data_IF_195199850720
#
_entry.id   IF_195199850720
#
_cell.length_a   1.000
_cell.length_b   1.000
_cell.length_c   1.000
_cell.angle_alpha   90.00
_cell.angle_beta   90.00
_cell.angle_gamma   90.00
#
_symmetry.space_group_name_H-M   'P 1'
#
loop_
_entity.id
_entity.type
_entity.pdbx_description
1 polymer ?
#
# COMPACT_ATOMS: atom_id res chain seq x y z
N UNK A 1 -11.43 -17.99 -2.71
CA UNK A 1 -12.55 -18.87 -3.46
C UNK A 1 -12.45 -18.95 -4.59
N UNK A 2 -13.07 -20.12 -5.32
CA UNK A 2 -13.45 -19.94 -6.60
C UNK A 2 -13.89 -18.42 -7.12
N UNK A 3 -14.54 -17.51 -5.77
CA UNK A 3 -15.64 -16.77 -6.34
C UNK A 3 -14.81 -15.32 -6.03
N UNK A 4 -13.51 -15.59 -5.80
CA UNK A 4 -12.50 -14.42 -5.27
C UNK A 4 -12.99 -13.52 -4.27
N UNK A 5 -13.94 -13.32 -3.39
CA UNK A 5 -14.45 -12.87 -2.56
C UNK A 5 -13.28 -11.74 -1.74
N UNK A 6 -12.45 -12.05 -1.48
CA UNK A 6 -11.62 -11.12 -1.17
C UNK A 6 -11.06 -10.19 -1.95
N UNK A 7 -10.67 -10.30 -3.24
CA UNK A 7 -9.75 -9.89 -4.53
C UNK A 7 -11.32 -8.75 -4.59
N UNK A 8 -12.46 -9.24 -4.94
CA UNK A 8 -13.32 -8.01 -5.37
C UNK A 8 -13.82 -7.41 -4.06
N UNK A 9 -13.71 -7.60 -3.38
CA UNK A 9 -13.82 -6.58 -2.09
C UNK A 9 -12.78 -5.38 -2.30
N UNK A 10 -11.76 -6.18 -1.77
CA UNK A 10 -10.36 -5.15 -2.14
C UNK A 10 -10.44 -4.19 -2.84
N UNK A 11 -10.67 -4.82 -4.66
CA UNK A 11 -11.40 -3.93 -4.96
C UNK A 11 -12.14 -2.95 -5.19
N UNK A 12 -13.16 -2.81 -4.82
CA UNK A 12 -14.11 -2.42 -4.48
C UNK A 12 -14.28 -1.02 -3.27
N UNK A 13 -13.31 -1.45 -1.92
CA UNK A 13 -12.50 -1.07 -1.07
C UNK A 13 -11.80 0.43 -2.04
N UNK A 14 -11.25 0.29 -2.71
CA UNK A 14 -9.92 1.11 -3.25
C UNK A 14 -11.19 1.95 -4.36
N UNK A 15 -11.68 1.44 -5.14
CA UNK A 15 -12.30 1.87 -5.77
C UNK A 15 -13.89 2.98 -4.98
N UNK A 16 -13.87 2.51 -3.70
CA UNK A 16 -15.05 3.63 -3.15
C UNK A 16 -13.96 4.99 -2.68
N UNK A 17 -12.67 4.93 -2.28
CA UNK A 17 -11.75 5.79 -2.15
C UNK A 17 -11.29 6.83 -3.03
N UNK A 18 -11.07 6.15 -4.21
CA UNK A 18 -11.12 6.65 -5.62
C UNK A 18 -12.33 7.91 -6.12
N UNK A 19 -13.19 6.72 -5.90
CA UNK A 19 -14.43 7.66 -5.92
C UNK A 19 -14.84 8.64 -5.35
N UNK A 20 -14.47 8.52 -3.81
CA UNK A 20 -14.72 9.96 -2.99
C UNK A 20 -13.77 10.66 -2.90
N UNK A 21 -12.48 10.78 -3.29
CA UNK A 21 -11.46 11.76 -3.58
C UNK A 21 -11.35 12.77 -4.57
N UNK A 22 -12.38 11.77 -5.38
CA UNK A 22 -12.77 12.73 -7.26
C UNK A 22 -14.20 13.25 -7.41
N UNK A 23 -14.50 14.95 -6.77
CA UNK A 23 -15.46 15.37 -6.96
C UNK A 23 -16.03 15.18 -8.49
N UNK A 24 -17.56 14.42 -8.38
CA UNK A 24 -18.11 14.81 -9.37
C UNK A 24 -18.97 13.35 -9.70
N UNK A 25 -19.35 12.83 -10.60
CA UNK A 25 -20.33 11.81 -11.04
C UNK A 25 -20.10 10.68 -10.38
N UNK A 26 -18.80 10.11 -10.18
CA UNK A 26 -18.42 8.97 -9.34
C UNK A 26 -18.83 9.05 -8.24
N UNK A 27 -18.27 9.70 -7.53
CA UNK A 27 -18.93 10.10 -5.94
C UNK A 27 -20.36 9.89 -5.67
N UNK A 28 -21.19 10.03 -6.51
CA UNK A 28 -22.62 10.48 -6.33
C UNK A 28 -23.55 9.12 -5.55
N UNK A 29 -23.05 7.41 -5.54
CA UNK A 29 -23.73 6.55 -4.91
C UNK A 29 -23.36 7.01 -3.56
N UNK A 30 -22.38 7.43 -3.06
CA UNK A 30 -21.37 7.56 -1.79
C UNK A 30 -22.58 8.44 -0.90
N UNK A 31 -22.88 8.04 0.30
CA UNK A 31 -23.64 8.69 1.19
C UNK A 31 -23.21 8.62 2.63
N UNK A 32 -23.46 9.41 3.85
CA UNK A 32 -22.96 9.19 5.05
C UNK A 32 -24.25 9.14 5.99
N UNK A 33 -24.27 8.74 6.92
CA UNK A 33 -25.00 8.40 8.43
C UNK A 33 -26.06 9.45 8.52
N UNK A 34 -25.80 10.45 8.24
CA UNK A 34 -26.65 12.00 7.76
C UNK A 34 -26.84 12.05 6.91
N UNK A 35 -27.18 11.40 5.66
CA UNK A 35 -28.14 11.24 4.22
C UNK A 35 -27.06 12.37 3.08
N UNK A 36 -25.97 13.17 3.79
CA UNK A 36 -25.27 13.97 2.80
C UNK A 36 -24.43 13.14 1.89
N UNK A 37 -24.95 13.55 0.34
CA UNK A 37 -24.14 12.85 -0.67
C UNK A 37 -23.26 13.12 -1.33
N UNK A 38 -22.23 12.45 -1.77
CA UNK A 38 -20.92 12.73 -2.49
C UNK A 38 -19.88 12.81 -1.42
N UNK A 39 -18.54 12.94 -2.73
CA UNK A 39 -17.31 12.66 -2.06
C UNK A 39 -17.11 13.79 -1.53
N UNK A 40 -15.49 14.28 -1.69
CA UNK A 40 -15.05 15.48 -1.39
C UNK A 40 -15.26 16.39 -2.44
N UNK A 41 -15.10 17.86 -2.24
CA UNK A 41 -15.65 18.77 -2.60
C UNK A 41 -14.54 19.21 -3.44
N UNK A 42 -14.48 19.80 -4.58
CA UNK A 42 -13.47 20.18 -4.99
C UNK A 42 -12.46 21.64 -4.47
N UNK A 43 -11.10 21.27 -4.90
CA UNK A 43 -9.99 21.94 -3.62
C UNK A 43 -9.85 21.40 -2.35
N UNK A 44 -10.71 20.35 -2.11
CA UNK A 44 -10.36 19.95 -0.62
C UNK A 44 -8.90 18.85 -0.46
N UNK A 45 -8.34 19.39 0.71
CA UNK A 45 -6.97 18.85 0.82
C UNK A 45 -7.46 17.08 1.52
N UNK A 46 -7.09 16.29 1.16
CA UNK A 46 -6.45 14.86 1.69
C UNK A 46 -5.39 14.22 1.61
N UNK A 47 -5.55 12.91 2.35
CA UNK A 47 -4.21 11.90 2.27
C UNK A 47 -5.27 10.89 2.67
N UNK A 48 -4.80 9.65 1.68
CA UNK A 48 -5.52 8.33 1.75
C UNK A 48 -4.20 7.48 2.22
N UNK A 49 -4.29 7.01 3.88
CA UNK A 49 -3.53 6.34 4.34
C UNK A 49 -4.12 5.01 4.76
N UNK A 50 -3.40 4.05 4.44
CA UNK A 50 -3.62 2.87 5.46
C UNK A 50 -3.63 1.62 4.44
N UNK A 51 -3.88 0.58 5.14
CA UNK A 51 -3.50 -0.92 3.85
C UNK A 51 -4.57 -0.57 2.76
N UNK A 52 -3.85 -1.09 1.62
CA UNK A 52 -5.08 -1.41 0.66
C UNK A 52 -4.49 -2.51 -0.09
N UNK A 53 -3.74 -3.45 0.35
CA UNK A 53 -3.12 -4.86 0.09
C UNK A 53 -3.69 -5.31 -1.31
N UNK A 54 -3.27 -4.00 -2.54
CA UNK A 54 -2.84 -4.55 -3.45
C UNK A 54 -1.50 -4.06 -4.08
N UNK A 55 -0.93 -4.99 -4.58
CA UNK A 55 0.44 -4.32 -4.90
C UNK A 55 0.45 -4.04 -6.34
N UNK A 56 0.94 -3.03 -7.16
CA UNK A 56 0.98 -2.63 -8.55
C UNK A 56 0.83 -3.51 -9.30
N UNK A 57 2.03 -5.08 -9.38
CA UNK A 57 2.09 -5.45 -10.27
C UNK A 57 2.02 -6.82 -10.11
N UNK A 58 2.52 -7.38 -8.58
CA UNK A 58 2.33 -8.47 -8.27
C UNK A 58 1.59 -8.74 -7.20
N UNK A 59 1.48 -9.82 -6.57
CA UNK A 59 -0.13 -10.40 -5.96
C UNK A 59 -0.77 -11.26 -6.91
N UNK A 60 -2.16 -11.09 -5.46
CA UNK A 60 -3.35 -11.70 -6.23
C UNK A 60 -4.37 -10.53 -6.19
N UNK A 61 -4.03 -9.58 -5.68
CA UNK A 61 -5.45 -8.51 -6.29
C UNK A 61 -6.22 -8.47 -7.18
N UNK A 62 -7.10 -7.79 -7.72
CA UNK A 62 -7.51 -7.68 -9.39
C UNK A 62 -7.07 -6.84 -9.98
N UNK A 63 -6.44 -7.20 -11.12
CA UNK A 63 -5.44 -6.32 -11.90
C UNK A 63 -6.27 -4.67 -12.31
N UNK A 64 -5.32 -3.88 -11.67
CA UNK A 64 -5.86 -2.43 -12.06
C UNK A 64 -5.95 -1.80 -11.06
N UNK A 65 -6.29 -2.56 -9.55
CA UNK A 65 -7.22 -1.96 -8.62
C UNK A 65 -6.34 -0.81 -7.71
N UNK A 66 -5.07 -0.75 -7.17
CA UNK A 66 -4.37 -0.04 -6.58
C UNK A 66 -4.03 1.20 -7.96
N UNK A 67 -4.01 1.10 -8.91
CA UNK A 67 -4.08 1.76 -10.12
C UNK A 67 -4.78 3.29 -10.39
N UNK A 68 -6.45 2.41 -9.80
CA UNK A 68 -7.40 3.37 -9.63
C UNK A 68 -7.14 4.50 -8.42
N UNK A 69 -6.05 4.67 -7.82
CA UNK A 69 -5.71 5.55 -6.78
C UNK A 69 -4.43 6.00 -7.38
N UNK A 70 -3.22 5.11 -7.62
CA UNK A 70 -1.91 5.55 -8.02
C UNK A 70 -2.02 6.67 -9.67
N UNK A 71 -3.06 6.30 -10.46
CA UNK A 71 -3.60 7.06 -11.66
C UNK A 71 -4.05 7.80 -11.52
N UNK A 72 -5.07 8.08 -10.64
CA UNK A 72 -5.80 9.37 -10.12
C UNK A 72 -5.04 10.67 -10.09
N UNK A 73 -5.57 11.70 -11.05
CA UNK A 73 -5.30 12.42 -11.30
C UNK A 73 -5.09 13.89 -9.96
N UNK A 74 -5.94 13.73 -9.20
CA UNK A 74 -5.98 14.14 -7.93
C UNK A 74 -4.87 13.66 -6.69
N UNK A 75 -4.32 12.66 -6.77
CA UNK A 75 -3.32 12.04 -5.99
C UNK A 75 -1.89 12.19 -6.28
N UNK A 76 -0.86 12.70 -5.48
CA UNK A 76 0.45 12.85 -5.48
C UNK A 76 0.85 11.44 -5.75
N UNK A 77 1.51 11.03 -6.62
CA UNK A 77 2.59 9.62 -6.59
C UNK A 77 3.66 10.08 -7.30
N UNK A 78 3.93 11.47 -6.80
CA UNK A 78 5.84 11.79 -7.27
C UNK A 78 6.69 11.23 -6.81
N UNK A 79 6.64 11.04 -5.48
CA UNK A 79 7.16 9.82 -4.57
C UNK A 79 6.76 8.99 -3.76
N UNK A 80 7.40 7.89 -3.71
CA UNK A 80 7.04 6.52 -3.44
C UNK A 80 7.41 6.41 -2.09
N UNK A 81 7.10 6.31 -1.04
CA UNK A 81 7.95 5.76 0.41
C UNK A 81 8.91 4.65 -0.13
N UNK A 82 9.94 4.52 0.66
CA UNK A 82 11.21 3.52 0.20
C UNK A 82 11.92 3.09 1.25
N UNK A 83 12.28 1.90 1.20
CA UNK A 83 13.33 1.62 2.46
C UNK A 83 14.87 0.74 2.19
N UNK A 84 15.88 0.84 2.57
CA UNK A 84 16.91 -0.22 2.08
C UNK A 84 16.64 -1.75 2.55
N UNK A 85 15.74 -1.73 3.34
CA UNK A 85 14.96 -2.99 3.89
C UNK A 85 14.69 -3.57 2.99
N UNK A 86 13.64 -3.27 2.39
CA UNK A 86 12.91 -4.02 0.91
C UNK A 86 14.27 -4.72 0.50
N UNK A 87 14.89 -4.11 -0.69
CA UNK A 87 15.80 -5.05 -1.53
C UNK A 87 16.49 -6.04 -1.03
N UNK A 88 16.48 -5.94 0.78
CA UNK A 88 17.77 -6.33 1.40
C UNK A 88 17.17 -7.76 1.95
N UNK A 89 15.61 -7.62 1.90
CA UNK A 89 14.97 -8.93 2.33
C UNK A 89 14.46 -9.69 1.71
N UNK A 90 14.35 -8.88 0.23
CA UNK A 90 14.31 -9.54 -0.85
C UNK A 90 14.90 -10.68 -1.66
N UNK A 91 16.49 -10.09 -1.38
CA UNK A 91 17.10 -11.01 -1.41
C UNK A 91 17.71 -12.04 -0.74
N UNK A 92 17.61 -11.61 0.63
CA UNK A 92 17.85 -12.75 1.52
C UNK A 92 17.08 -14.04 1.68
N UNK A 93 15.31 -13.38 1.42
CA UNK A 93 14.43 -14.46 1.13
C UNK A 93 14.21 -15.31 0.09
N UNK A 94 14.44 -14.62 -1.12
CA UNK A 94 14.84 -15.34 -1.87
C UNK A 94 12.92 -15.91 -2.63
N UNK A 95 13.24 -17.11 -3.74
CA UNK A 95 12.33 -17.45 -4.27
C UNK A 95 10.99 -16.66 -4.77
N UNK A 96 9.98 -16.38 -4.64
CA UNK A 96 9.14 -15.62 -4.66
C UNK A 96 9.25 -14.26 -5.06
N UNK A 97 10.00 -13.85 -4.23
CA UNK A 97 10.54 -12.93 -3.77
C UNK A 97 11.02 -12.36 -5.62
N UNK A 98 11.83 -13.36 -5.96
CA UNK A 98 13.21 -13.38 -6.95
C UNK A 98 12.17 -13.05 -8.70
N UNK A 99 10.59 -13.40 -8.50
CA UNK A 99 9.70 -13.44 -9.72
C UNK A 99 9.02 -12.34 -9.35
N UNK A 100 9.29 -11.06 -8.69
CA UNK A 100 7.85 -10.03 -8.41
C UNK A 100 8.91 -9.32 -9.26
N UNK A 101 7.58 -8.09 -10.00
CA UNK A 101 8.25 -7.22 -10.62
C UNK A 101 8.00 -5.91 -10.50
N UNK A 102 7.22 -5.38 -9.36
CA UNK A 102 7.52 -4.56 -8.47
C UNK A 102 9.13 -4.35 -7.72
N UNK A 103 9.48 -2.97 -8.10
CA UNK A 103 11.30 -2.46 -7.14
C UNK A 103 10.64 -2.97 -5.55
N UNK A 104 11.68 -3.84 -4.94
CA UNK A 104 11.47 -4.39 -4.04
C UNK A 104 11.86 -2.96 -2.68
N UNK A 105 12.16 -2.02 -3.53
CA UNK A 105 12.64 -0.64 -2.59
C UNK A 105 11.20 -0.15 -1.63
N UNK A 106 10.02 -0.48 -2.87
CA UNK A 106 8.52 0.26 -2.33
C UNK A 106 7.98 -0.65 -0.97
N UNK A 107 8.18 -2.35 -1.36
CA UNK A 107 7.73 -3.54 -0.26
C UNK A 107 7.58 -2.59 1.09
N UNK A 108 6.10 -2.66 1.58
CA UNK A 108 5.86 -2.45 2.96
C UNK A 108 5.21 -3.59 3.74
N UNK A 109 5.03 -5.20 3.26
CA UNK A 109 4.66 -6.29 3.79
C UNK A 109 5.80 -7.37 3.62
N UNK A 110 5.65 -7.60 4.18
CA UNK A 110 6.66 -9.33 4.52
C UNK A 110 5.12 -10.33 4.28
N UNK A 111 4.98 -11.03 3.31
CA UNK A 111 3.74 -12.03 3.37
C UNK A 111 4.44 -13.31 3.48
N UNK A 112 4.12 -14.38 4.17
CA UNK A 112 4.89 -15.55 4.36
C UNK A 112 4.91 -16.48 3.04
N UNK A 113 6.21 -16.23 2.75
CA UNK A 113 6.19 -16.76 1.45
C UNK A 113 6.84 -18.67 1.44
N UNK A 114 7.58 -18.79 2.82
CA UNK A 114 8.31 -20.15 3.27
C UNK A 114 7.35 -21.48 2.50
N UNK A 115 8.01 -22.58 2.29
CA UNK A 115 7.58 -23.69 2.29
C UNK A 115 7.17 -24.61 3.59
N UNK A 116 8.79 -23.89 4.61
CA UNK A 116 9.13 -25.11 5.59
C UNK A 116 7.93 -24.18 6.89
N UNK A 117 7.44 -25.63 6.90
CA UNK A 117 6.76 -25.37 8.58
C UNK A 117 6.94 -24.37 9.38
N UNK A 118 5.19 -23.95 10.02
CA UNK A 118 4.15 -24.73 9.29
C UNK A 118 3.93 -24.06 7.83
N UNK A 119 3.77 -24.46 6.60
CA UNK A 119 3.97 -24.50 5.23
C UNK A 119 2.88 -23.06 5.26
N UNK A 120 3.34 -21.97 4.81
CA UNK A 120 2.35 -21.18 4.22
C UNK A 120 2.71 -20.67 2.43
N UNK A 121 1.94 -19.90 1.89
CA UNK A 121 1.74 -20.04 0.71
C UNK A 121 1.24 -18.88 -0.17
N UNK A 122 1.89 -17.39 0.92
CA UNK A 122 1.43 -16.19 0.41
C UNK A 122 2.59 -15.43 -0.49
N UNK A 123 2.12 -14.57 -0.97
CA UNK A 123 2.82 -13.94 -1.80
C UNK A 123 4.62 -13.57 -1.99
N UNK A 124 5.10 -13.13 -0.76
CA UNK A 124 6.29 -12.96 -0.52
C UNK A 124 5.90 -11.32 -0.36
N UNK A 125 7.35 -10.64 -0.04
CA UNK A 125 7.19 -9.51 -0.12
C UNK A 125 6.33 -8.13 -1.11
N UNK A 126 5.68 -7.46 -0.71
CA UNK A 126 4.70 -6.52 -1.47
C UNK A 126 4.49 -5.50 -1.09
N UNK A 127 4.03 -4.10 -2.13
CA UNK A 127 3.59 -2.92 -1.73
C UNK A 127 2.28 -2.88 -1.53
N UNK A 128 1.27 -3.45 0.08
CA UNK A 128 0.35 -3.19 0.63
C UNK A 128 -0.17 -1.85 1.06
N UNK A 129 0.78 -0.81 1.47
CA UNK A 129 0.21 -0.12 2.15
C UNK A 129 0.82 1.51 1.35
N UNK A 130 -0.24 2.27 1.93
CA UNK A 130 -0.06 3.77 0.69
C UNK A 130 -0.67 4.36 1.90
N UNK A 131 0.64 5.86 1.66
CA UNK A 131 0.14 6.96 2.24
C UNK A 131 0.36 7.67 1.21
N UNK A 132 -0.83 8.51 0.59
CA UNK A 132 -1.53 8.97 -0.91
C UNK A 132 -1.94 10.23 -0.84
N UNK A 133 -1.00 11.37 -0.75
CA UNK A 133 -1.65 12.95 -0.49
C UNK A 133 -2.32 13.26 -1.46
N UNK A 134 -3.26 14.55 -1.39
CA UNK A 134 -3.21 15.26 -2.46
C UNK A 134 -2.59 16.00 -3.02
N UNK A 135 -2.24 15.70 -4.87
CA UNK A 135 -1.75 16.47 -6.32
C UNK A 135 -1.29 18.16 -5.45
N UNK A 136 -1.48 18.44 -4.80
CA UNK A 136 -1.44 20.28 -4.17
C UNK A 136 -0.69 19.50 -3.06
N UNK A 137 -0.29 19.05 -2.00
CA UNK A 137 -0.16 18.66 -1.03
C UNK A 137 1.96 18.45 -1.15
N UNK A 138 2.64 19.46 -1.23
CA UNK A 138 3.89 19.04 -1.37
C UNK A 138 4.73 17.81 -0.66
N UNK A 139 5.11 16.81 -1.14
CA UNK A 139 5.93 15.78 -0.76
C UNK A 139 7.14 16.25 -0.13
N UNK A 140 7.52 16.42 1.28
CA UNK A 140 9.04 16.92 1.54
C UNK A 140 9.90 15.31 1.94
N UNK A 141 9.18 15.02 2.49
CA UNK A 141 10.64 13.34 2.72
C UNK A 141 8.99 11.91 2.96
N UNK A 142 9.73 11.30 2.61
CA UNK A 142 8.99 10.01 2.75
C UNK A 142 9.82 8.24 3.05
N UNK A 143 9.08 7.53 3.76
CA UNK A 143 9.49 6.40 3.93
C UNK A 143 8.82 5.15 3.95
N UNK A 144 9.81 4.12 3.84
CA UNK A 144 8.71 2.88 4.66
C UNK A 144 9.88 2.69 5.87
N UNK A 145 9.58 2.30 7.13
CA UNK A 145 10.23 1.61 8.28
C UNK A 145 10.39 0.08 7.93
N UNK A 146 11.69 -0.33 7.18
CA UNK A 146 11.81 -1.71 7.17
C UNK A 146 13.60 -1.68 7.20
N UNK A 147 14.54 -1.56 8.29
CA UNK A 147 15.98 -2.00 8.50
C UNK A 147 16.30 -3.29 8.14
N UNK A 148 17.57 -2.83 7.69
CA UNK A 148 18.50 -3.93 6.93
C UNK A 148 18.55 -5.37 7.83
N UNK A 149 19.40 -5.96 7.97
CA UNK A 149 19.36 -7.31 8.66
C UNK A 149 20.85 -7.12 10.24
N UNK A 150 21.40 -5.64 9.59
CA UNK A 150 22.64 -5.08 10.51
C UNK A 150 22.19 -3.99 11.17
N UNK A 151 21.19 -3.36 10.99
CA UNK A 151 20.67 -2.45 11.54
C UNK A 151 20.52 -2.88 12.77
N UNK A 152 20.44 -2.22 14.07
CA UNK A 152 19.69 -2.39 15.70
C UNK A 152 18.49 -2.48 15.75
N UNK A 153 17.88 -2.46 14.99
CA UNK A 153 16.37 -1.85 15.32
C UNK A 153 15.33 -2.85 14.55
N UNK A 154 16.22 -3.95 14.06
CA UNK A 154 15.84 -5.28 13.14
C UNK A 154 14.93 -5.89 14.02
N UNK A 155 15.06 -6.05 15.24
CA UNK A 155 14.12 -7.00 16.20
C UNK A 155 12.78 -6.58 16.56
N UNK A 156 12.97 -5.39 15.45
CA UNK A 156 11.13 -4.51 15.60
C UNK A 156 10.47 -4.79 14.50
N UNK A 157 11.48 -5.07 13.10
CA UNK A 157 10.46 -5.89 12.48
C UNK A 157 10.72 -7.32 11.93
N UNK A 158 11.98 -8.18 12.80
CA UNK A 158 12.17 -9.46 12.39
C UNK A 158 13.23 -9.52 11.44
N UNK A 159 13.39 -10.84 11.54
CA UNK A 159 14.52 -11.45 10.18
C UNK A 159 14.04 -12.71 9.18
N UNK A 160 12.30 -12.08 8.84
CA UNK A 160 11.63 -13.02 8.13
C UNK A 160 10.30 -13.59 9.40
N UNK A 161 9.78 -14.95 9.13
CA UNK A 161 8.18 -14.89 9.59
C UNK A 161 8.79 -16.74 10.50
N UNK A 162 8.07 -16.33 11.42
CA UNK A 162 6.51 -14.95 11.87
C UNK A 162 7.31 -13.63 12.61
N UNK A 163 6.56 -12.53 12.00
CA UNK A 163 7.50 -11.17 11.81
C UNK A 163 6.78 -11.32 13.52
N UNK A 164 8.28 -10.20 14.65
CA UNK A 164 7.61 -10.27 15.39
C UNK A 164 6.33 -9.30 16.37
N UNK A 165 6.58 -8.32 14.84
CA UNK A 165 5.27 -6.55 15.15
C UNK A 165 4.11 -6.73 14.37
N UNK A 166 4.61 -6.84 13.13
CA UNK A 166 3.40 -6.96 12.36
C UNK A 166 4.40 -7.13 10.77
N UNK A 167 3.08 -8.05 9.86
CA UNK A 167 3.69 -8.50 8.34
C UNK A 167 4.05 -7.18 7.71
N UNK A 168 3.19 -6.34 8.15
CA UNK A 168 3.83 -4.95 7.63
C UNK A 168 4.49 -4.14 8.29
N UNK A 169 4.60 -2.91 7.63
CA UNK A 169 5.77 -1.83 7.88
C UNK A 169 5.10 -0.36 7.87
N UNK A 170 5.75 0.27 8.95
CA UNK A 170 5.36 1.66 9.15
C UNK A 170 5.90 2.69 7.82
N UNK A 171 4.90 2.86 6.99
CA UNK A 171 4.94 4.08 5.85
C UNK A 171 4.49 5.50 6.41
N UNK A 172 5.26 6.15 5.82
CA UNK A 172 5.18 7.93 6.21
C UNK A 172 5.56 8.32 5.28
N UNK A 173 4.80 9.72 5.02
CA UNK A 173 4.92 10.95 4.06
C UNK A 173 4.60 11.88 4.77
N UNK A 174 5.96 13.29 4.76
CA UNK A 174 6.08 14.26 5.38
C UNK A 174 5.49 15.38 4.31
N UNK A 175 4.69 15.52 4.49
CA UNK A 175 3.94 16.65 3.25
C UNK A 175 3.94 18.39 4.25
N UNK A 176 4.14 19.37 2.82
CA UNK A 176 3.74 20.91 3.42
C UNK A 176 1.97 20.99 2.82
N UNK A 177 1.60 21.97 4.15
CA UNK A 177 0.34 22.27 4.22
C UNK A 177 0.15 23.48 3.76
N UNK A 178 -0.56 24.18 2.47
CA UNK A 178 -0.51 25.36 2.49
C UNK A 178 -1.48 26.12 3.46
N UNK A 179 -0.84 27.25 3.66
CA UNK A 179 -1.27 27.99 4.76
C UNK A 179 -0.65 29.52 4.53
#
# INVERSE_FOLDING_TARGET
GPEDRNGTRNHDEIRFWADYVTPGRTSRYIYDDDGDRGGLKPGQLFVIAGDQNSDPLDGDSIPGSIQQLLNNPLVNTRTTPSSEGGPYWAEVQDALNDTHRSDPAYDTADFCDTPAFPPCSGPGNLRADYVLPRKGLRIVDAGVFWPTGSDPLVYLTGTGFPVPSSDHRLVWVDVRVPG
#
